data_IF_206919458752
#
_entry.id   IF_206919458752
#
_cell.length_a   1.000
_cell.length_b   1.000
_cell.length_c   1.000
_cell.angle_alpha   90.00
_cell.angle_beta   90.00
_cell.angle_gamma   90.00
#
_symmetry.space_group_name_H-M   'P 1'
#
loop_
_entity.id
_entity.type
_entity.pdbx_description
1 polymer ?
#
# COMPACT_ATOMS: atom_id res chain seq x y z
N UNK A 1 -45.67 18.60 -34.16
CA UNK A 1 -44.11 18.62 -34.81
C UNK A 1 -43.99 20.43 -34.16
N UNK A 2 -43.35 20.41 -33.47
CA UNK A 2 -41.85 19.98 -32.44
C UNK A 2 -41.17 21.03 -32.86
N UNK A 3 -40.72 22.22 -32.62
CA UNK A 3 -40.35 22.95 -32.81
C UNK A 3 -39.07 22.81 -31.81
N UNK A 4 -38.70 22.04 -31.15
CA UNK A 4 -37.48 21.32 -30.11
C UNK A 4 -37.05 20.18 -30.74
N UNK A 5 -37.49 19.47 -31.76
CA UNK A 5 -36.96 18.89 -32.53
C UNK A 5 -36.22 19.12 -33.68
N UNK A 6 -36.21 20.21 -34.23
CA UNK A 6 -36.17 20.91 -35.35
C UNK A 6 -34.84 22.06 -34.80
N UNK A 7 -34.60 22.56 -33.71
CA UNK A 7 -33.65 23.69 -32.79
C UNK A 7 -32.73 22.47 -32.47
N UNK A 8 -32.66 21.04 -31.83
CA UNK A 8 -31.78 20.33 -31.63
C UNK A 8 -31.15 19.94 -33.10
N UNK A 9 -32.21 19.84 -34.03
CA UNK A 9 -31.04 19.40 -35.40
C UNK A 9 -30.51 20.33 -35.84
N UNK A 10 -30.85 21.68 -35.65
CA UNK A 10 -29.79 22.90 -35.96
C UNK A 10 -28.74 23.14 -34.93
N UNK A 11 -28.42 22.75 -33.75
CA UNK A 11 -27.49 22.72 -33.17
C UNK A 11 -26.72 21.38 -33.38
N UNK A 12 -27.12 20.20 -33.72
CA UNK A 12 -26.49 19.06 -34.16
C UNK A 12 -25.76 19.77 -35.22
N UNK A 13 -26.07 20.13 -36.44
CA UNK A 13 -26.12 20.51 -37.18
C UNK A 13 -24.43 21.39 -37.65
N UNK A 14 -24.60 22.58 -36.77
CA UNK A 14 -23.64 23.48 -36.54
C UNK A 14 -21.98 23.18 -35.95
N UNK A 15 -22.43 21.72 -35.29
CA UNK A 15 -21.44 21.44 -34.39
C UNK A 15 -20.58 20.44 -35.36
N UNK A 16 -21.01 20.23 -36.23
CA UNK A 16 -20.26 19.35 -36.98
C UNK A 16 -20.08 20.40 -38.76
N UNK A 17 -20.18 21.90 -38.69
CA UNK A 17 -19.99 21.89 -40.30
C UNK A 17 -19.15 23.21 -39.41
N UNK A 18 -18.27 23.71 -38.36
CA UNK A 18 -16.86 24.31 -38.35
C UNK A 18 -16.01 23.42 -38.56
N UNK A 19 -15.55 23.97 -39.14
CA UNK A 19 -13.71 23.62 -39.21
C UNK A 19 -13.30 23.41 -37.76
N UNK A 20 -13.03 21.90 -37.55
CA UNK A 20 -12.74 21.15 -36.35
C UNK A 20 -11.50 22.57 -35.78
N UNK A 21 -12.26 22.06 -34.29
CA UNK A 21 -11.27 23.25 -33.74
C UNK A 21 -9.96 22.25 -33.13
N UNK A 22 -9.04 22.94 -33.94
CA UNK A 22 -7.36 22.63 -33.55
C UNK A 22 -7.14 22.58 -32.38
N UNK A 23 -7.62 21.24 -31.89
CA UNK A 23 -7.04 21.06 -30.16
C UNK A 23 -6.24 19.88 -30.81
N UNK A 24 -4.82 20.54 -30.87
CA UNK A 24 -3.58 19.91 -31.54
C UNK A 24 -3.42 18.74 -29.45
N UNK A 25 -4.22 18.17 -29.79
CA UNK A 25 -3.61 16.58 -29.14
C UNK A 25 -3.13 15.30 -30.12
N UNK A 26 -1.77 16.14 -29.99
CA UNK A 26 -0.91 14.76 -30.22
C UNK A 26 -1.43 13.22 -29.67
N UNK A 27 -2.22 12.46 -30.56
CA UNK A 27 -2.81 11.51 -30.45
C UNK A 27 -1.01 10.37 -30.39
N UNK A 28 -0.09 10.45 -30.40
CA UNK A 28 0.90 10.21 -30.35
C UNK A 28 1.59 10.34 -28.94
N UNK A 29 1.10 11.83 -28.19
CA UNK A 29 1.47 12.13 -26.62
C UNK A 29 0.34 11.05 -25.61
N UNK A 30 -0.91 11.12 -26.19
CA UNK A 30 -1.93 10.19 -25.52
C UNK A 30 -1.14 8.74 -25.33
N UNK A 31 -0.58 8.05 -26.69
CA UNK A 31 -0.52 6.58 -26.62
C UNK A 31 0.89 6.34 -25.68
N UNK A 32 1.87 7.64 -25.74
CA UNK A 32 3.21 8.08 -25.24
C UNK A 32 2.72 8.06 -23.36
N UNK A 33 1.87 8.65 -23.09
CA UNK A 33 1.59 8.27 -21.81
C UNK A 33 1.02 7.67 -21.31
N UNK A 34 0.00 6.75 -22.13
CA UNK A 34 -0.60 5.49 -21.73
C UNK A 34 0.54 4.75 -21.15
N UNK A 35 1.90 4.62 -22.06
CA UNK A 35 3.04 3.34 -22.06
C UNK A 35 3.68 3.60 -20.94
N UNK A 36 3.80 5.34 -20.95
CA UNK A 36 4.51 5.87 -19.24
C UNK A 36 3.87 5.39 -18.04
N UNK A 37 2.35 5.37 -18.14
CA UNK A 37 1.83 5.02 -16.63
C UNK A 37 1.80 3.41 -16.76
N UNK A 38 2.64 2.57 -16.88
CA UNK A 38 2.86 1.37 -16.84
C UNK A 38 4.47 1.41 -16.27
N UNK A 39 4.96 2.06 -16.28
CA UNK A 39 6.58 2.55 -16.26
C UNK A 39 6.85 3.22 -15.03
N UNK A 40 5.54 3.91 -14.54
CA UNK A 40 5.74 4.91 -13.60
C UNK A 40 5.30 3.69 -12.19
N UNK A 41 5.37 2.70 -11.79
CA UNK A 41 6.07 1.77 -10.91
C UNK A 41 7.93 1.85 -10.30
N UNK A 42 8.58 2.54 -11.16
CA UNK A 42 9.86 2.46 -10.52
C UNK A 42 10.20 3.89 -10.52
N UNK A 43 9.68 5.36 -10.68
CA UNK A 43 10.11 6.92 -10.87
C UNK A 43 9.10 7.29 -10.39
N UNK A 44 8.67 7.17 -8.91
CA UNK A 44 7.96 8.50 -8.60
C UNK A 44 8.84 8.62 -7.13
N UNK A 45 10.02 8.81 -7.01
CA UNK A 45 10.82 9.93 -6.03
C UNK A 45 11.00 11.43 -6.85
N UNK A 46 10.70 12.19 -6.47
CA UNK A 46 11.42 13.64 -6.72
C UNK A 46 10.40 14.58 -7.56
N UNK A 47 10.54 16.00 -7.24
CA UNK A 47 9.97 17.07 -7.49
C UNK A 47 8.35 17.10 -7.44
N UNK A 48 8.02 17.97 -6.13
CA UNK A 48 8.40 19.50 -5.89
C UNK A 48 7.40 20.85 -7.09
N UNK A 49 7.05 21.24 -6.64
CA UNK A 49 6.29 22.57 -6.89
C UNK A 49 5.88 22.90 -8.25
N UNK A 50 4.34 23.59 -8.10
CA UNK A 50 4.04 24.17 -9.41
C UNK A 50 2.40 24.15 -8.86
N UNK A 51 2.37 25.86 -8.89
CA UNK A 51 1.17 26.38 -8.77
C UNK A 51 0.05 26.77 -9.82
N UNK A 52 -1.01 27.47 -9.37
CA UNK A 52 -2.68 28.40 -10.19
C UNK A 52 -3.56 27.69 -10.73
N UNK A 53 -4.58 27.73 -10.96
CA UNK A 53 -5.55 28.84 -10.23
C UNK A 53 -7.22 28.08 -10.21
N UNK A 54 -7.88 29.29 -9.20
CA UNK A 54 -8.87 29.59 -9.08
C UNK A 54 -10.36 29.15 -10.06
N UNK A 55 -11.49 28.96 -9.65
CA UNK A 55 -12.61 29.81 -9.62
C UNK A 55 -13.82 29.67 -8.41
N UNK A 56 -14.37 30.52 -8.28
CA UNK A 56 -15.63 30.31 -6.92
C UNK A 56 -16.93 30.65 -7.93
N UNK A 57 -17.78 29.67 -7.40
CA UNK A 57 -19.53 30.78 -7.26
C UNK A 57 -20.05 30.15 -5.97
N UNK A 58 -20.54 30.81 -5.37
CA UNK A 58 -21.66 30.92 -4.10
C UNK A 58 -22.91 30.81 -4.52
N UNK A 59 -23.68 30.09 -3.74
CA UNK A 59 -25.38 30.63 -3.64
C UNK A 59 -25.46 30.09 -2.29
N UNK A 60 -26.18 31.00 -1.88
CA UNK A 60 -26.09 31.05 0.30
C UNK A 60 -28.01 30.52 0.23
N UNK A 61 -27.87 29.94 0.49
CA UNK A 61 -29.48 30.49 1.25
C UNK A 61 -29.78 30.16 2.80
N UNK A 62 -29.96 31.25 3.44
CA UNK A 62 -29.86 31.74 5.15
C UNK A 62 -31.29 31.94 5.14
N UNK A 63 -31.77 30.80 6.10
CA UNK A 63 -33.64 30.93 6.69
C UNK A 63 -33.56 31.18 7.92
N UNK A 64 -33.85 32.39 8.66
CA UNK A 64 -34.51 32.79 10.06
C UNK A 64 -34.94 31.83 10.90
N UNK A 65 -34.32 31.96 11.89
CA UNK A 65 -35.01 32.37 13.49
C UNK A 65 -35.89 31.24 14.25
N UNK A 66 -35.55 31.33 15.44
CA UNK A 66 -36.63 31.41 16.71
C UNK A 66 -35.66 31.59 17.79
N UNK A 67 -35.76 32.73 19.09
CA UNK A 67 -34.88 32.91 20.01
C UNK A 67 -35.57 32.18 20.89
N UNK A 68 -34.64 32.01 22.21
CA UNK A 68 -35.32 31.51 23.40
C UNK A 68 -34.09 31.32 23.97
N UNK A 69 -33.92 32.04 24.64
CA UNK A 69 -32.64 32.32 25.97
C UNK A 69 -33.00 31.56 26.63
N UNK A 70 -31.71 30.56 27.32
CA UNK A 70 -30.91 29.42 28.80
C UNK A 70 -29.62 29.72 28.32
N UNK A 71 -29.12 30.20 29.49
CA UNK A 71 -27.93 30.20 29.39
C UNK A 71 -27.11 29.12 30.04
N UNK A 72 -27.18 28.01 28.78
CA UNK A 72 -26.03 27.14 29.40
C UNK A 72 -24.80 27.43 29.34
N UNK A 73 -24.02 26.92 29.83
CA UNK A 73 -22.12 27.64 30.22
C UNK A 73 -21.65 27.35 28.52
N UNK A 74 -21.53 28.82 27.78
CA UNK A 74 -20.67 28.39 26.33
C UNK A 74 -19.39 27.32 26.73
N UNK A 75 -19.69 26.51 26.11
CA UNK A 75 -18.50 25.46 25.46
C UNK A 75 -18.06 26.32 24.36
N UNK A 76 -16.76 26.90 23.96
CA UNK A 76 -16.00 27.43 22.73
C UNK A 76 -16.35 26.39 21.60
N UNK A 77 -17.33 26.44 20.47
CA UNK A 77 -17.42 26.00 19.38
C UNK A 77 -16.34 25.35 19.29
N UNK A 78 -16.38 24.00 18.55
CA UNK A 78 -15.29 23.62 17.71
C UNK A 78 -15.34 24.14 16.50
N UNK A 79 -13.75 24.97 16.20
CA UNK A 79 -13.54 25.68 15.05
C UNK A 79 -14.76 24.39 13.96
N UNK A 80 -15.35 25.32 13.19
CA UNK A 80 -15.87 24.46 12.14
C UNK A 80 -14.65 24.50 10.97
N UNK A 81 -14.69 23.27 10.22
CA UNK A 81 -13.75 22.96 9.40
C UNK A 81 -13.90 23.84 8.68
N UNK A 82 -12.99 24.45 8.24
CA UNK A 82 -12.40 25.54 6.73
C UNK A 82 -12.65 24.85 5.48
N UNK A 83 -13.15 25.10 4.75
CA UNK A 83 -13.25 24.20 3.16
C UNK A 83 -12.19 24.00 2.69
N UNK A 84 -11.13 24.69 2.93
CA UNK A 84 -9.54 24.09 2.89
C UNK A 84 -9.18 22.77 2.85
N UNK A 85 -9.85 21.86 3.99
CA UNK A 85 -9.57 20.61 4.12
C UNK A 85 -10.38 19.55 3.31
N UNK A 86 -11.04 19.78 2.12
CA UNK A 86 -12.11 19.58 1.67
C UNK A 86 -11.57 18.55 0.36
N UNK A 87 -10.33 19.94 0.16
CA UNK A 87 -9.78 20.02 -1.50
C UNK A 87 -8.88 18.10 -2.15
N UNK A 88 -8.73 17.47 -1.25
CA UNK A 88 -8.30 16.15 -1.70
C UNK A 88 -8.72 14.67 -1.04
N UNK A 89 -9.75 14.21 -1.08
CA UNK A 89 -9.95 13.09 -0.35
C UNK A 89 -9.23 11.79 -1.86
N UNK A 90 -9.10 10.79 -0.57
CA UNK A 90 -8.40 9.58 -0.47
C UNK A 90 -9.64 8.88 -2.49
N UNK A 91 -8.89 8.60 -3.30
CA UNK A 91 -9.83 8.31 -4.52
C UNK A 91 -9.06 6.72 -4.67
N UNK A 92 -10.14 5.49 -4.53
CA UNK A 92 -9.57 4.74 -5.10
C UNK A 92 -10.08 3.83 -6.79
N UNK A 93 -9.44 3.55 -7.69
CA UNK A 93 -10.55 2.72 -8.88
C UNK A 93 -10.42 1.59 -8.87
N UNK A 94 -11.19 0.97 -8.34
CA UNK A 94 -11.44 -0.74 -8.73
C UNK A 94 -11.59 -0.92 -10.67
N UNK A 95 -11.96 -0.21 -11.15
CA UNK A 95 -12.10 -0.82 -12.50
C UNK A 95 -11.45 -1.75 -13.18
N UNK A 96 -11.74 -2.52 -13.83
CA UNK A 96 -11.06 -4.06 -14.49
C UNK A 96 -10.09 -4.90 -13.01
N UNK A 97 -10.63 -4.51 -11.77
CA UNK A 97 -10.20 -5.63 -10.92
C UNK A 97 -11.74 -6.68 -10.90
N UNK A 98 -11.16 -8.02 -10.55
CA UNK A 98 -12.20 -9.03 -10.58
C UNK A 98 -12.80 -9.12 -9.31
N UNK A 99 -13.84 -8.38 -9.05
CA UNK A 99 -14.68 -8.27 -7.52
C UNK A 99 -15.62 -9.24 -8.19
N UNK A 100 -16.64 -9.57 -7.42
CA UNK A 100 -18.11 -10.88 -6.96
C UNK A 100 -18.71 -9.85 -7.76
N UNK A 101 -20.19 -10.67 -8.42
CA UNK A 101 -21.29 -9.74 -8.68
C UNK A 101 -21.93 -8.84 -7.70
N UNK A 102 -21.68 -9.09 -6.17
CA UNK A 102 -22.21 -8.51 -4.81
C UNK A 102 -21.69 -7.04 -4.70
N UNK A 103 -20.10 -6.86 -5.52
CA UNK A 103 -19.76 -5.37 -5.24
C UNK A 103 -19.97 -4.64 -6.41
N UNK A 104 -21.24 -4.08 -6.03
CA UNK A 104 -22.34 -3.02 -7.41
C UNK A 104 -21.11 -1.72 -7.95
N UNK A 105 -20.20 -1.00 -6.88
CA UNK A 105 -19.35 0.22 -7.20
C UNK A 105 -17.94 -0.22 -7.63
N UNK A 106 -17.28 0.82 -8.09
CA UNK A 106 -16.05 0.48 -9.06
C UNK A 106 -15.13 1.57 -8.61
N UNK A 107 -15.47 2.56 -7.72
CA UNK A 107 -15.06 4.17 -6.89
C UNK A 107 -14.81 3.98 -5.73
N UNK A 108 -14.13 4.07 -5.00
CA UNK A 108 -14.27 4.30 -3.41
C UNK A 108 -13.83 6.18 -3.31
N UNK A 109 -14.24 6.78 -2.48
CA UNK A 109 -13.69 8.04 -2.46
C UNK A 109 -13.88 8.61 -0.93
N UNK A 110 -13.05 8.47 -0.29
CA UNK A 110 -12.80 9.00 1.13
C UNK A 110 -12.13 9.83 1.72
N UNK A 111 -13.29 10.67 2.15
CA UNK A 111 -12.92 12.13 2.78
C UNK A 111 -13.07 11.65 4.15
N UNK A 112 -11.74 12.42 5.44
CA UNK A 112 -11.59 12.23 6.40
C UNK A 112 -11.60 13.49 7.24
N UNK A 113 -12.15 13.40 8.26
CA UNK A 113 -12.00 14.73 8.79
C UNK A 113 -11.64 14.63 10.15
N UNK A 114 -10.91 15.64 10.76
CA UNK A 114 -10.41 15.33 12.19
C UNK A 114 -11.37 15.67 13.59
N UNK A 115 -11.83 14.34 14.44
CA UNK A 115 -12.84 14.54 14.97
C UNK A 115 -12.30 14.69 16.47
N UNK A 116 -13.03 14.68 17.46
CA UNK A 116 -12.71 14.95 19.26
C UNK A 116 -11.38 13.72 19.42
N UNK A 117 -11.58 12.32 19.01
CA UNK A 117 -10.55 11.52 19.26
C UNK A 117 -10.41 10.56 18.12
N UNK A 118 -9.11 11.23 17.09
CA UNK A 118 -8.84 11.08 16.01
C UNK A 118 -9.61 11.24 14.99
N UNK A 119 -10.35 10.54 13.93
CA UNK A 119 -11.11 10.93 12.53
C UNK A 119 -11.91 10.32 12.07
N UNK A 120 -13.49 11.33 12.01
CA UNK A 120 -14.55 10.28 11.57
C UNK A 120 -14.07 9.96 9.57
N UNK A 121 -14.43 9.34 9.22
CA UNK A 121 -14.40 9.33 8.19
C UNK A 121 -15.55 8.51 6.90
N UNK A 122 -15.97 9.25 5.61
CA UNK A 122 -16.94 8.60 4.94
C UNK A 122 -16.22 8.44 3.76
N UNK A 123 -16.80 7.06 3.55
CA UNK A 123 -16.43 6.38 2.08
C UNK A 123 -17.73 6.50 1.25
N UNK A 124 -17.67 7.06 0.51
CA UNK A 124 -18.71 7.33 -0.75
C UNK A 124 -18.17 5.73 -2.17
N UNK A 125 -19.02 5.25 -2.10
CA UNK A 125 -18.99 3.92 -3.03
C UNK A 125 -20.17 4.61 -4.23
N UNK A 126 -19.29 4.46 -5.47
CA UNK A 126 -19.60 4.78 -6.82
C UNK A 126 -19.75 3.99 -7.77
N UNK A 127 -20.26 3.68 -8.96
CA UNK A 127 -20.38 3.50 -9.80
C UNK A 127 -19.37 3.76 -10.54
N UNK A 128 -18.76 3.01 -12.19
CA UNK A 128 -17.78 3.15 -12.77
C UNK A 128 -18.30 4.94 -13.23
N UNK A 129 -19.57 5.16 -13.71
CA UNK A 129 -19.44 6.19 -14.06
C UNK A 129 -20.24 7.28 -13.09
N UNK A 130 -19.74 6.99 -11.99
CA UNK A 130 -19.39 8.26 -10.68
C UNK A 130 -20.90 8.60 -10.25
N UNK A 131 -21.76 7.49 -10.30
CA UNK A 131 -22.95 8.08 -9.76
C UNK A 131 -22.85 6.70 -8.32
N UNK A 132 -23.38 7.69 -7.45
CA UNK A 132 -23.27 7.21 -5.50
C UNK A 132 -24.50 6.06 -5.52
N UNK A 133 -23.65 5.25 -4.93
CA UNK A 133 -24.62 3.97 -4.53
C UNK A 133 -24.50 3.87 -3.31
N UNK A 134 -23.72 3.77 -2.43
CA UNK A 134 -23.68 3.71 -0.68
C UNK A 134 -23.08 4.73 -0.32
N UNK A 135 -23.17 4.86 0.65
CA UNK A 135 -22.13 5.84 1.35
C UNK A 135 -22.01 4.75 2.97
N UNK A 136 -20.33 4.54 3.24
CA UNK A 136 -20.28 4.29 4.92
C UNK A 136 -19.70 5.38 5.47
N UNK A 137 -20.08 5.52 7.14
CA UNK A 137 -19.22 6.42 7.83
C UNK A 137 -18.97 5.36 9.10
N UNK A 138 -17.58 5.81 9.14
CA UNK A 138 -17.06 5.22 10.75
C UNK A 138 -16.09 5.89 11.33
N UNK A 139 -15.47 5.78 12.36
CA UNK A 139 -14.31 6.16 12.92
C UNK A 139 -13.07 5.45 13.16
N UNK A 140 -12.41 6.56 13.02
CA UNK A 140 -10.51 5.92 13.38
C UNK A 140 -10.00 6.28 14.08
N UNK A 141 -9.02 5.69 14.99
CA UNK A 141 -8.61 6.14 16.05
C UNK A 141 -6.65 6.64 16.33
N UNK A 142 -6.34 6.24 17.37
CA UNK A 142 -4.66 6.52 17.00
C UNK A 142 -4.03 4.64 17.28
N UNK A 143 -4.80 4.26 16.85
CA UNK A 143 -4.57 2.67 16.07
C UNK A 143 -5.45 2.48 14.84
N UNK A 144 -4.32 1.51 14.01
CA UNK A 144 -5.23 1.00 12.42
C UNK A 144 -6.33 0.75 12.67
N UNK A 145 -7.20 1.64 11.71
CA UNK A 145 -9.10 1.18 11.64
C UNK A 145 -8.83 0.41 10.30
N UNK A 146 -9.64 -1.02 10.34
CA UNK A 146 -10.25 -1.79 9.35
C UNK A 146 -11.23 -1.83 9.26
N UNK A 147 -11.97 -1.22 7.91
CA UNK A 147 -13.03 -1.23 7.71
C UNK A 147 -13.72 -1.62 6.47
N UNK A 148 -15.01 -2.40 6.33
CA UNK A 148 -15.23 -3.69 5.16
C UNK A 148 -16.23 -2.66 4.34
N UNK A 149 -15.88 -2.89 3.25
CA UNK A 149 -16.66 -1.88 2.38
C UNK A 149 -17.65 -2.89 1.43
N UNK A 150 -17.70 -3.86 1.46
CA UNK A 150 -17.82 -4.99 0.74
C UNK A 150 -17.21 -6.39 0.78
N UNK A 151 -17.55 -7.63 0.77
CA UNK A 151 -16.92 -9.12 1.05
C UNK A 151 -15.72 -8.91 0.88
N UNK A 152 -15.28 -8.14 -0.37
CA UNK A 152 -14.04 -8.51 -1.25
C UNK A 152 -13.00 -7.04 -1.25
N UNK A 153 -13.89 -6.00 -0.26
CA UNK A 153 -13.10 -4.48 -0.46
C UNK A 153 -12.79 -4.12 1.07
N UNK A 154 -11.68 -4.07 1.12
CA UNK A 154 -11.77 -3.09 2.56
C UNK A 154 -10.81 -2.31 2.35
N UNK A 155 -10.99 -1.05 3.34
CA UNK A 155 -10.55 -0.18 3.81
C UNK A 155 -9.70 -0.16 5.07
N UNK A 156 -8.40 -0.13 5.04
CA UNK A 156 -7.77 0.14 6.33
C UNK A 156 -7.12 1.86 6.41
N UNK A 157 -7.06 2.62 7.50
CA UNK A 157 -6.04 3.71 7.77
C UNK A 157 -5.52 3.19 8.77
N UNK A 158 -4.21 3.71 8.31
CA UNK A 158 -2.77 4.12 9.33
C UNK A 158 -2.92 5.06 10.01
N UNK A 159 -2.60 5.25 11.36
CA UNK A 159 -2.74 6.59 12.20
C UNK A 159 -1.44 7.38 11.61
N UNK A 160 -0.59 7.42 10.74
CA UNK A 160 0.58 8.35 10.33
C UNK A 160 0.36 8.36 8.98
N UNK A 161 0.66 9.27 8.30
CA UNK A 161 1.17 9.25 7.07
C UNK A 161 2.71 9.18 6.49
N UNK A 162 2.37 7.37 5.82
CA UNK A 162 4.15 6.42 5.31
C UNK A 162 3.77 6.42 3.78
N UNK A 163 5.33 6.38 3.65
CA UNK A 163 5.48 5.99 2.14
C UNK A 163 5.79 3.93 2.22
N UNK A 164 6.00 3.63 2.99
CA UNK A 164 6.22 1.96 3.26
C UNK A 164 5.18 1.23 4.20
N UNK A 165 4.37 0.67 3.98
CA UNK A 165 3.73 -0.64 4.81
C UNK A 165 3.85 -1.94 3.77
N UNK A 166 3.23 -2.75 4.53
CA UNK A 166 3.50 -4.23 4.34
C UNK A 166 2.02 -4.33 4.93
N UNK A 167 1.22 -5.98 4.58
CA UNK A 167 -0.14 -6.34 5.02
C UNK A 167 0.13 -8.19 5.28
N UNK A 168 -0.27 -8.06 6.34
CA UNK A 168 -0.02 -9.74 6.89
C UNK A 168 -1.40 -10.23 7.08
N UNK A 169 -1.20 -11.30 6.43
CA UNK A 169 -2.60 -12.20 6.51
C UNK A 169 -2.34 -13.70 7.20
N UNK A 170 -3.27 -14.18 8.08
CA UNK A 170 -3.07 -15.27 9.20
C UNK A 170 -2.62 -16.47 7.95
N UNK A 171 -3.68 -16.47 7.18
CA UNK A 171 -3.30 -17.39 5.99
C UNK A 171 -1.90 -17.14 5.25
N UNK A 172 -0.89 -17.75 5.32
CA UNK A 172 0.53 -17.37 5.07
C UNK A 172 0.46 -17.34 3.06
N UNK A 173 -0.68 -18.10 2.82
CA UNK A 173 -0.39 -18.23 1.51
C UNK A 173 -1.42 -17.57 0.72
N UNK A 174 -1.91 -16.61 1.06
CA UNK A 174 -2.47 -15.68 0.96
C UNK A 174 -1.84 -14.63 0.57
N UNK A 175 -2.86 -13.68 0.04
CA UNK A 175 -2.11 -11.89 -0.52
C UNK A 175 -3.33 -11.04 -0.54
N UNK A 176 -3.36 -9.91 -0.28
CA UNK A 176 -4.57 -9.40 -0.82
C UNK A 176 -4.52 -9.39 -2.71
N UNK A 177 -4.82 -9.54 -3.32
CA UNK A 177 -5.54 -9.66 -5.00
C UNK A 177 -5.43 -8.27 -5.56
N UNK A 178 -5.41 -7.04 -4.73
CA UNK A 178 -4.75 -5.57 -5.39
C UNK A 178 -4.78 -4.87 -3.98
N UNK A 179 -3.92 -4.17 -3.89
CA UNK A 179 -3.54 -2.96 -3.21
C UNK A 179 -3.50 -1.57 -3.55
N UNK A 180 -3.92 -0.43 -3.21
CA UNK A 180 -3.43 0.95 -3.64
C UNK A 180 -3.78 1.56 -2.01
N UNK A 181 -2.75 2.99 -1.82
CA UNK A 181 -2.68 3.50 -1.05
C UNK A 181 -2.68 4.88 -1.18
N UNK A 182 -3.47 5.86 -0.23
CA UNK A 182 -3.41 7.31 -0.98
C UNK A 182 -3.20 7.86 0.35
N UNK A 183 -3.04 9.45 0.64
CA UNK A 183 -3.12 10.09 1.47
C UNK A 183 -4.63 11.20 1.60
N UNK A 184 -5.25 10.69 2.51
CA UNK A 184 -6.25 12.04 2.01
C UNK A 184 -6.47 13.36 3.12
N UNK A 185 -6.30 14.37 2.11
CA UNK A 185 -5.89 15.88 1.91
C UNK A 185 -4.45 16.05 2.57
N UNK A 186 -4.50 16.89 3.70
CA UNK A 186 -3.43 17.40 4.85
C UNK A 186 -3.51 16.72 6.02
N UNK A 187 -3.89 15.44 6.21
CA UNK A 187 -3.94 14.40 7.29
C UNK A 187 -2.22 13.71 7.37
N UNK A 188 -2.56 13.59 8.90
CA UNK A 188 -1.46 12.40 9.03
C UNK A 188 -1.76 11.50 8.95
N UNK A 189 -2.15 10.92 8.25
CA UNK A 189 -2.66 9.50 7.85
C UNK A 189 -2.45 8.83 6.12
N UNK A 190 -2.18 7.39 6.10
CA UNK A 190 -2.72 6.52 4.82
C UNK A 190 -3.96 5.85 4.81
N UNK A 191 -4.95 6.03 3.60
CA UNK A 191 -5.72 4.98 3.50
C UNK A 191 -5.16 4.03 2.73
N UNK A 192 -5.75 2.75 3.14
CA UNK A 192 -5.24 1.63 2.12
C UNK A 192 -6.11 1.22 1.71
N UNK A 193 -6.38 0.88 0.02
CA UNK A 193 -7.60 0.38 -0.39
C UNK A 193 -6.84 -1.32 -0.34
N UNK A 194 -7.79 -2.63 0.37
CA UNK A 194 -7.09 -3.99 -0.32
C UNK A 194 -8.32 -4.65 -1.10
N UNK A 195 -8.01 -5.43 -2.43
CA UNK A 195 -9.02 -6.26 -2.19
C UNK A 195 -8.88 -7.36 -2.61
N UNK A 196 -9.78 -8.44 -2.23
CA UNK A 196 -9.51 -10.04 -1.87
C UNK A 196 -10.19 -10.74 -3.19
N UNK A 197 -9.54 -11.94 -3.66
CA UNK A 197 -10.19 -12.68 -5.00
C UNK A 197 -11.79 -13.74 -3.95
N UNK A 198 -11.15 -13.51 -2.88
CA UNK A 198 -12.81 -14.42 -2.33
C UNK A 198 -12.88 -13.48 -0.89
N UNK A 199 -14.40 -13.31 -0.47
CA UNK A 199 -14.40 -12.65 0.86
C UNK A 199 -13.93 -13.47 1.87
N UNK A 200 -13.64 -14.68 2.43
CA UNK A 200 -13.27 -15.40 3.00
C UNK A 200 -11.50 -15.03 3.43
N UNK A 201 -10.95 -14.55 2.05
CA UNK A 201 -9.71 -13.93 2.42
C UNK A 201 -9.50 -12.77 3.10
N UNK A 202 -10.82 -11.68 2.87
CA UNK A 202 -11.03 -10.47 3.45
C UNK A 202 -11.06 -10.92 4.95
N UNK A 203 -11.20 -11.63 5.84
CA UNK A 203 -11.16 -12.41 7.31
C UNK A 203 -10.17 -13.20 7.99
N UNK A 204 -8.86 -13.01 6.62
CA UNK A 204 -7.88 -13.71 7.10
C UNK A 204 -6.89 -12.62 7.23
N UNK A 205 -7.39 -11.70 6.86
CA UNK A 205 -6.52 -9.84 7.33
C UNK A 205 -5.90 -10.11 8.64
N UNK A 206 -4.40 -9.83 8.92
CA UNK A 206 -4.56 -10.45 10.23
C UNK A 206 -3.48 -9.16 10.64
N UNK A 207 -3.09 -8.00 10.16
CA UNK A 207 -2.90 -6.91 10.57
C UNK A 207 -1.81 -6.25 9.12
N UNK A 208 -1.38 -5.20 9.61
CA UNK A 208 -0.22 -4.04 8.94
C UNK A 208 0.79 -4.17 9.88
N UNK A 209 2.14 -3.68 9.24
CA UNK A 209 3.93 -2.99 10.11
C UNK A 209 4.16 -1.75 8.70
N UNK A 210 3.48 -1.16 9.23
CA UNK A 210 4.61 0.59 8.47
C UNK A 210 5.81 1.17 9.01
N UNK A 211 5.63 1.87 8.10
CA UNK A 211 7.41 2.89 8.48
C UNK A 211 6.63 4.26 9.28
N UNK A 212 6.76 4.20 10.26
CA UNK A 212 6.80 5.79 11.16
C UNK A 212 7.35 7.02 10.69
N UNK A 213 7.07 8.28 11.30
CA UNK A 213 7.80 9.31 10.72
C UNK A 213 9.26 9.36 10.97
N UNK A 214 9.98 8.93 11.99
CA UNK A 214 10.97 8.77 12.37
C UNK A 214 11.89 7.54 11.95
N UNK A 215 11.10 6.63 11.38
CA UNK A 215 11.90 5.55 10.30
C UNK A 215 11.79 4.20 10.79
N UNK A 216 11.20 4.26 12.57
CA UNK A 216 11.09 3.13 12.89
C UNK A 216 9.65 2.20 12.01
N UNK A 217 9.50 0.71 12.04
CA UNK A 217 8.44 -0.28 11.75
C UNK A 217 7.56 -0.10 12.62
N UNK A 218 6.46 -0.23 12.64
CA UNK A 218 5.38 -0.16 13.39
C UNK A 218 4.23 -1.50 13.41
N UNK A 219 3.98 -1.76 14.06
CA UNK A 219 2.51 -3.18 14.09
C UNK A 219 1.30 -2.52 14.29
N UNK A 220 0.15 -3.21 14.07
CA UNK A 220 -0.92 -2.80 14.24
C UNK A 220 -1.65 -2.65 15.39
N UNK A 221 -0.51 -3.47 16.54
CA UNK A 221 -0.60 -2.63 17.93
C UNK A 221 0.10 -1.72 18.65
N UNK A 222 0.68 -0.69 17.67
CA UNK A 222 1.62 -0.20 17.93
C UNK A 222 2.76 -0.29 18.39
N UNK A 223 3.56 -1.14 18.38
CA UNK A 223 4.95 -1.86 19.04
C UNK A 223 5.77 -1.95 17.80
N UNK A 224 6.68 -1.24 18.19
CA UNK A 224 8.27 -0.93 17.13
C UNK A 224 8.14 -2.25 17.17
N UNK A 225 8.25 -2.97 15.13
CA UNK A 225 9.29 -3.91 15.10
C UNK A 225 10.32 -4.35 14.82
N UNK A 226 10.57 -5.04 15.48
CA UNK A 226 12.74 -5.32 16.00
C UNK A 226 12.95 -5.43 13.91
N UNK A 227 13.87 -4.50 14.16
CA UNK A 227 14.96 -4.40 12.90
C UNK A 227 16.04 -4.66 12.96
N UNK A 228 16.98 -5.14 12.03
CA UNK A 228 18.35 -4.91 11.82
C UNK A 228 18.88 -4.76 10.44
N UNK A 229 19.77 -3.83 10.33
CA UNK A 229 20.32 -3.57 9.27
C UNK A 229 21.73 -3.59 9.12
N UNK A 230 21.80 -4.59 7.91
CA UNK A 230 23.24 -4.78 6.84
C UNK A 230 23.72 -4.67 6.01
N UNK A 231 25.16 -4.28 5.69
CA UNK A 231 25.18 -3.86 4.02
C UNK A 231 26.66 -4.87 3.67
N UNK A 232 25.62 -5.46 3.08
CA UNK A 232 26.69 -6.50 1.98
C UNK A 232 26.79 -6.23 0.72
N UNK A 233 27.74 -6.51 -0.07
CA UNK A 233 27.89 -5.93 -1.92
C UNK A 233 27.94 -5.15 -2.13
N UNK A 234 28.03 -3.44 -1.49
CA UNK A 234 27.06 -2.89 -1.86
C UNK A 234 25.80 -2.41 -1.34
N UNK A 235 24.88 -3.23 -1.51
CA UNK A 235 23.44 -3.75 -0.53
C UNK A 235 23.32 -2.91 0.50
N UNK A 236 22.70 -2.21 0.94
CA UNK A 236 21.82 -2.38 2.39
C UNK A 236 20.85 -3.11 2.74
N UNK A 237 20.39 -3.96 3.26
CA UNK A 237 19.32 -4.88 3.95
C UNK A 237 18.61 -4.42 4.95
N UNK A 238 17.60 -4.53 5.05
CA UNK A 238 17.13 -3.92 6.95
C UNK A 238 15.66 -5.17 6.66
N UNK A 239 15.83 -6.49 7.78
CA UNK A 239 15.61 -7.25 8.03
C UNK A 239 14.64 -6.43 9.17
N UNK A 240 13.35 -7.05 9.10
CA UNK A 240 12.47 -6.88 10.16
C UNK A 240 11.47 -8.22 10.89
N UNK A 241 11.46 -8.48 11.77
CA UNK A 241 10.73 -9.46 12.79
C UNK A 241 9.95 -8.97 13.19
N UNK A 242 8.33 -9.22 13.25
CA UNK A 242 7.38 -9.41 13.99
C UNK A 242 6.64 -10.54 14.49
N UNK A 243 6.96 -10.01 16.09
CA UNK A 243 6.52 -11.89 16.85
C UNK A 243 5.14 -11.80 16.77
N UNK A 244 4.29 -11.35 17.22
CA UNK A 244 2.89 -11.32 17.01
C UNK A 244 2.10 -11.45 15.99
N UNK A 245 2.34 -11.89 14.30
CA UNK A 245 2.20 -11.81 13.30
C UNK A 245 2.94 -12.71 12.55
N UNK A 246 3.76 -13.34 13.50
CA UNK A 246 5.08 -14.15 13.11
C UNK A 246 5.72 -13.62 11.93
N UNK A 247 5.92 -12.88 11.51
CA UNK A 247 6.18 -12.31 10.08
C UNK A 247 8.01 -11.63 9.82
N UNK A 248 8.85 -12.51 8.89
CA UNK A 248 9.71 -12.59 8.97
C UNK A 248 9.82 -10.89 7.81
N UNK A 249 10.39 -10.07 7.50
CA UNK A 249 10.52 -9.44 5.95
C UNK A 249 12.13 -9.10 5.59
N UNK A 250 12.25 -8.19 4.69
CA UNK A 250 13.26 -7.07 4.55
C UNK A 250 13.07 -6.03 3.45
N UNK A 251 13.34 -5.10 3.94
CA UNK A 251 13.52 -3.77 3.14
C UNK A 251 14.57 -3.48 2.25
N UNK A 252 14.66 -2.61 1.17
CA UNK A 252 15.47 -2.37 0.23
C UNK A 252 15.68 -0.84 0.73
N UNK A 253 16.77 -0.12 0.17
CA UNK A 253 16.80 1.69 0.42
C UNK A 253 16.01 1.93 -0.74
N UNK A 254 15.57 1.79 -2.14
CA UNK A 254 14.52 1.78 -3.17
C UNK A 254 13.20 1.54 -3.08
N UNK A 255 12.52 0.89 -1.43
CA UNK A 255 11.49 0.82 -1.01
C UNK A 255 10.98 -0.41 -1.41
N UNK A 256 11.42 -1.40 -2.40
CA UNK A 256 11.44 -2.90 -2.65
C UNK A 256 11.44 -3.56 -1.14
N UNK A 257 10.36 -4.34 -0.64
CA UNK A 257 10.07 -5.14 0.35
C UNK A 257 9.63 -6.43 -0.38
N UNK A 258 10.47 -7.37 0.59
CA UNK A 258 9.70 -8.97 0.60
C UNK A 258 9.16 -9.26 2.00
N UNK A 259 8.14 -10.10 2.14
CA UNK A 259 7.79 -10.83 3.58
C UNK A 259 7.34 -11.56 3.30
N UNK A 260 7.77 -12.75 4.38
CA UNK A 260 7.01 -14.37 4.97
C UNK A 260 6.39 -14.12 6.27
N UNK A 261 4.98 -15.32 6.33
CA UNK A 261 4.97 -15.87 7.45
C UNK A 261 5.95 -17.20 7.89
N UNK A 262 6.82 -16.81 8.93
CA UNK A 262 7.53 -17.96 8.96
C UNK A 262 7.07 -19.32 10.08
N UNK A 263 6.21 -19.00 10.66
CA UNK A 263 4.85 -20.59 10.72
C UNK A 263 4.01 -20.92 9.26
N UNK A 264 4.00 -21.04 8.54
CA UNK A 264 3.97 -21.05 7.17
C UNK A 264 4.58 -22.86 6.88
N UNK A 265 3.60 -23.50 6.97
CA UNK A 265 3.76 -25.08 6.46
C UNK A 265 3.73 -24.64 5.05
N UNK A 266 5.34 -24.42 4.67
CA UNK A 266 5.71 -23.96 2.86
C UNK A 266 5.63 -25.71 2.70
N UNK A 267 5.21 -26.45 1.80
CA UNK A 267 5.62 -27.61 1.14
C UNK A 267 7.20 -27.72 0.50
N UNK A 268 7.29 -26.31 0.29
CA UNK A 268 8.91 -25.33 -0.51
C UNK A 268 9.90 -25.82 0.54
N UNK A 269 10.60 -27.02 0.53
CA UNK A 269 12.10 -26.85 1.69
C UNK A 269 13.36 -25.37 1.04
N UNK A 270 12.59 -24.63 0.66
CA UNK A 270 13.60 -23.81 0.05
C UNK A 270 14.30 -22.82 1.34
N UNK A 271 15.32 -22.89 1.55
CA UNK A 271 16.38 -21.67 2.86
C UNK A 271 17.27 -20.87 1.72
N UNK A 272 17.53 -19.62 1.48
CA UNK A 272 16.40 -18.89 2.10
C UNK A 272 14.57 -18.81 1.60
N UNK A 273 14.21 -18.63 2.20
CA UNK A 273 12.41 -18.88 2.27
C UNK A 273 12.31 -17.14 1.44
N UNK A 274 13.21 -15.80 2.34
CA UNK A 274 12.87 -14.46 1.42
C UNK A 274 14.37 -14.33 0.38
N UNK A 275 13.43 -13.65 -0.62
CA UNK A 275 13.94 -13.91 -2.13
C UNK A 275 13.58 -13.00 -3.09
N UNK A 276 14.51 -12.33 -3.46
CA UNK A 276 13.88 -10.58 -4.51
C UNK A 276 15.38 -11.14 -5.79
N UNK A 277 15.11 -10.81 -6.45
CA UNK A 277 16.01 -10.76 -7.79
C UNK A 277 15.59 -9.09 -8.34
N UNK A 278 16.88 -8.70 -8.97
CA UNK A 278 17.08 -7.41 -9.53
C UNK A 278 17.80 -7.98 -10.50
N UNK A 279 17.02 -7.65 -12.09
CA UNK A 279 17.46 -7.96 -13.52
C UNK A 279 18.20 -6.50 -13.93
N UNK A 280 19.18 -6.38 -14.18
CA UNK A 280 19.90 -5.35 -15.17
C UNK A 280 20.32 -5.44 -16.30
N UNK A 281 19.41 -4.87 -16.80
CA UNK A 281 18.82 -4.81 -18.52
C UNK A 281 20.02 -4.89 -19.53
N UNK A 282 20.96 -4.55 -19.13
CA UNK A 282 22.46 -4.41 -20.06
C UNK A 282 23.36 -5.38 -20.41
N UNK A 283 22.78 -6.80 -19.29
CA UNK A 283 23.75 -7.93 -19.39
C UNK A 283 22.66 -8.97 -19.17
N UNK A 284 21.49 -9.10 -18.59
CA UNK A 284 20.45 -10.76 -18.46
C UNK A 284 21.23 -10.50 -16.88
N UNK A 285 22.25 -9.81 -16.24
CA UNK A 285 22.34 -10.34 -15.06
C UNK A 285 21.41 -10.39 -14.00
N UNK A 286 21.06 -10.90 -13.05
CA UNK A 286 20.20 -10.85 -11.50
C UNK A 286 21.00 -10.76 -10.23
N UNK A 287 21.23 -9.55 -9.62
CA UNK A 287 21.01 -9.47 -8.32
C UNK A 287 20.29 -10.22 -7.48
N UNK A 288 20.64 -11.01 -6.85
CA UNK A 288 19.77 -11.91 -5.51
C UNK A 288 19.92 -11.03 -4.64
N UNK A 289 19.25 -10.95 -3.92
CA UNK A 289 19.00 -10.49 -2.52
C UNK A 289 17.88 -11.68 -1.45
N UNK A 290 18.99 -12.31 -1.09
CA UNK A 290 17.94 -13.49 -0.56
C UNK A 290 18.34 -13.58 1.55
N UNK A 291 16.76 -13.71 2.39
CA UNK A 291 17.25 -13.80 3.24
C UNK A 291 16.50 -14.74 4.50
N UNK A 292 17.08 -14.71 5.73
CA UNK A 292 16.04 -15.93 6.58
C UNK A 292 16.13 -15.81 7.66
N UNK A 293 15.93 -16.35 9.19
CA UNK A 293 16.02 -16.09 10.30
C UNK A 293 16.06 -18.00 11.11
N UNK A 294 16.84 -18.09 11.51
CA UNK A 294 16.98 -19.17 11.98
C UNK A 294 16.12 -19.38 13.52
N UNK A 295 15.75 -20.56 13.59
CA UNK A 295 14.92 -21.15 14.78
C UNK A 295 15.49 -20.46 15.87
N UNK A 296 14.62 -20.31 17.23
CA UNK A 296 15.03 -19.63 18.74
C UNK A 296 16.46 -20.47 18.96
N UNK A 297 17.36 -20.12 19.67
CA UNK A 297 18.72 -21.52 20.45
C UNK A 297 19.32 -21.32 19.22
N UNK A 298 19.03 -21.60 18.25
CA UNK A 298 20.17 -21.42 16.65
C UNK A 298 21.39 -21.15 16.97
N UNK A 299 22.26 -21.94 16.53
CA UNK A 299 23.78 -20.95 16.78
C UNK A 299 24.76 -21.36 16.02
N UNK A 300 26.17 -21.49 15.89
CA UNK A 300 27.22 -21.50 14.78
C UNK A 300 26.92 -21.92 13.05
N UNK A 301 25.91 -20.52 12.55
CA UNK A 301 25.80 -20.73 11.50
C UNK A 301 26.79 -21.06 10.53
N UNK A 302 26.69 -21.87 9.41
CA UNK A 302 27.68 -21.53 8.35
C UNK A 302 27.04 -22.15 6.68
N UNK A 303 27.25 -21.21 6.13
CA UNK A 303 26.57 -21.28 4.69
C UNK A 303 28.07 -21.70 3.64
N UNK A 304 27.45 -22.30 2.90
CA UNK A 304 28.09 -22.95 1.60
C UNK A 304 27.73 -22.35 0.97
N UNK A 305 28.29 -21.43 0.03
CA UNK A 305 28.11 -20.69 -1.34
C UNK A 305 28.25 -21.28 -2.46
N UNK A 306 27.59 -21.53 -3.72
CA UNK A 306 28.38 -22.11 -5.09
C UNK A 306 29.45 -20.30 -5.22
N UNK A 307 30.19 -20.26 -5.57
CA UNK A 307 31.58 -19.66 -5.27
C UNK A 307 31.74 -18.47 -6.49
N UNK A 308 30.47 -18.49 -7.36
CA UNK A 308 30.04 -16.95 -8.36
C UNK A 308 29.68 -15.73 -6.89
N UNK A 309 30.30 -14.77 -7.19
CA UNK A 309 30.16 -13.71 -7.03
C UNK A 309 29.06 -13.69 -6.01
N UNK A 310 29.03 -14.31 -4.72
CA UNK A 310 28.20 -14.36 -3.31
C UNK A 310 28.76 -13.83 -2.20
N UNK A 311 27.96 -13.46 -1.34
CA UNK A 311 28.64 -13.30 -0.17
C UNK A 311 27.63 -13.35 0.53
N UNK A 312 27.65 -13.56 2.24
CA UNK A 312 26.65 -13.94 3.02
C UNK A 312 27.10 -13.06 4.34
N UNK A 313 26.35 -12.73 5.46
CA UNK A 313 26.22 -12.19 6.45
C UNK A 313 25.43 -12.42 7.44
N UNK A 314 25.97 -12.27 9.34
CA UNK A 314 24.44 -12.62 9.74
C UNK A 314 24.47 -11.55 10.43
N UNK A 315 23.04 -11.11 11.01
CA UNK A 315 23.16 -10.17 12.22
C UNK A 315 22.08 -10.91 13.41
N UNK A 316 21.41 -10.15 14.16
CA UNK A 316 20.73 -10.35 15.06
C UNK A 316 19.44 -9.56 14.84
N UNK A 317 18.68 -10.26 15.03
CA UNK A 317 16.89 -8.88 15.67
C UNK A 317 16.05 -10.58 16.00
N UNK A 318 15.53 -9.59 17.56
CA UNK A 318 14.66 -9.95 18.39
C UNK A 318 15.26 -11.06 18.84
N UNK A 319 16.94 -11.10 19.65
CA UNK A 319 17.54 -12.09 20.09
C UNK A 319 18.03 -13.57 18.89
N UNK A 320 17.27 -13.76 17.97
CA UNK A 320 17.01 -14.26 16.52
C UNK A 320 18.65 -14.16 16.04
N UNK A 321 19.42 -15.04 15.48
CA UNK A 321 20.35 -15.02 14.27
C UNK A 321 19.55 -15.30 12.72
N UNK A 322 19.31 -13.86 12.05
CA UNK A 322 19.16 -13.71 10.74
C UNK A 322 20.61 -13.89 10.06
N UNK A 323 20.16 -14.04 8.77
CA UNK A 323 21.36 -14.04 7.69
C UNK A 323 21.23 -13.51 6.78
N UNK A 324 21.78 -13.27 5.53
CA UNK A 324 21.66 -12.12 3.95
C UNK A 324 22.64 -12.91 3.34
N UNK A 325 21.93 -13.05 2.09
CA UNK A 325 22.55 -14.07 0.73
C UNK A 325 22.42 -13.15 0.13
N UNK A 326 23.48 -11.87 -0.79
CA UNK A 326 24.05 -11.27 -1.93
C UNK A 326 24.49 -12.14 -3.07
N UNK A 327 24.15 -12.86 -4.19
CA UNK A 327 24.50 -12.65 -5.23
C UNK A 327 24.51 -12.61 -6.20
N UNK A 328 25.12 -12.41 -7.64
CA UNK A 328 25.02 -11.93 -8.78
C UNK A 328 24.90 -13.37 -9.80
N UNK A 329 23.95 -13.66 -10.17
CA UNK A 329 23.90 -14.83 -10.92
C UNK A 329 22.64 -14.64 -12.47
N UNK A 330 23.37 -15.51 -13.28
CA UNK A 330 22.67 -15.30 -14.31
C UNK A 330 21.16 -16.34 -15.05
N UNK A 331 22.12 -16.70 -13.83
CA UNK A 331 20.16 -18.13 -13.54
C UNK A 331 19.45 -17.92 -12.39
N UNK A 332 17.94 -18.67 -12.77
CA UNK A 332 17.64 -18.55 -11.48
C UNK A 332 17.92 -19.92 -10.62
N UNK A 333 18.84 -20.09 -10.36
CA UNK A 333 19.25 -21.31 -9.50
C UNK A 333 20.21 -20.69 -8.15
N UNK A 334 19.15 -21.31 -6.91
CA UNK A 334 19.69 -21.29 -5.56
C UNK A 334 21.06 -20.81 -4.99
N UNK A 335 21.71 -20.17 -4.66
CA UNK A 335 23.09 -19.83 -4.33
C UNK A 335 23.84 -20.53 -3.45
N UNK A 336 22.80 -21.94 -2.22
CA UNK A 336 23.15 -22.41 -1.77
C UNK A 336 23.62 -24.02 -1.82
N UNK A 337 24.70 -24.07 -1.73
CA UNK A 337 25.10 -25.53 -1.49
C UNK A 337 24.61 -26.23 -0.54
N UNK A 338 25.40 -25.43 0.64
CA UNK A 338 24.77 -26.35 2.31
C UNK A 338 24.58 -25.07 3.11
N UNK A 339 23.46 -25.54 4.02
CA UNK A 339 23.71 -24.71 5.24
C UNK A 339 23.65 -25.68 6.61
N UNK A 340 24.11 -24.88 7.13
CA UNK A 340 24.74 -26.04 8.80
C UNK A 340 24.27 -25.07 9.97
N UNK A 341 23.51 -25.31 11.11
CA UNK A 341 23.71 -24.71 12.01
C UNK A 341 23.61 -25.52 13.14
N UNK A 342 23.96 -25.62 14.30
CA UNK A 342 23.78 -26.17 16.03
C UNK A 342 22.05 -25.71 16.27
N UNK A 343 21.05 -26.55 16.62
CA UNK A 343 19.75 -25.91 17.12
C UNK A 343 20.34 -25.96 18.85
N UNK A 344 19.09 -25.35 19.09
CA UNK A 344 18.81 -24.94 20.67
C UNK A 344 19.23 -26.17 21.57
N UNK A 345 19.38 -27.59 21.08
CA UNK A 345 19.75 -28.64 21.86
C UNK A 345 21.15 -29.04 21.78
N UNK A 346 21.80 -28.10 20.83
CA UNK A 346 23.50 -28.35 19.88
C UNK A 346 23.06 -29.72 19.10
N UNK A 347 22.16 -30.24 18.21
CA UNK A 347 22.29 -30.89 17.27
C UNK A 347 22.47 -30.24 16.04
N UNK A 348 23.26 -31.25 15.17
CA UNK A 348 23.38 -30.44 14.04
C UNK A 348 22.13 -30.77 13.13
N UNK A 349 21.83 -29.48 12.60
CA UNK A 349 20.99 -29.23 11.25
C UNK A 349 21.64 -29.22 9.98
N UNK A 350 20.99 -29.67 8.87
CA UNK A 350 22.08 -29.63 7.80
C UNK A 350 21.21 -29.42 6.93
N UNK A 351 20.93 -28.23 5.67
CA UNK A 351 20.46 -28.62 4.34
C UNK A 351 21.01 -28.44 2.89
N UNK A 352 21.04 -29.37 2.68
CA UNK A 352 21.96 -30.02 1.36
C UNK A 352 20.50 -29.21 0.06
N UNK A 353 21.16 -28.88 -1.02
CA UNK A 353 20.93 -28.79 -1.97
C UNK A 353 20.38 -30.20 -3.21
#
# INVERSE_FOLDING_TARGET
MNDLDERLREDFAQLISGPPPELGFDTEALLGAGRRLQRSRAIRRGLGGAVVAALAIVVGWAGLTSLGTSTAPVVPAAPAPSQAWIDNPAYFDLHGLALDATTDFRKVTLAVTPAASGWDVRADLSSQDGVLLATSTFQAGAEVTVHRLSPQVVVALLPTATNWWDVAMDDPTKNPAHSDSMRPGTLDVTAILLTFDTAKQADDLAGFIWQASDGSLIDSLGNQVATSTVTLQDRTVTLYWDDPLHRLGFRLPNGLSTAIHTGARWDWPAFPRLQYSERTPADDSATWVLADMLPTGARDLNIDLVPTRSAWTTTTIAGRTAYVIVTTADTSAQPIRSLRYLDENGRTVTYHR
#
